data_IF_581766224671
#
_entry.id   IF_581766224671
#
_cell.length_a   1.000
_cell.length_b   1.000
_cell.length_c   1.000
_cell.angle_alpha   90.00
_cell.angle_beta   90.00
_cell.angle_gamma   90.00
#
_symmetry.space_group_name_H-M   'P 1'
#
loop_
_entity.id
_entity.type
_entity.pdbx_description
1 polymer ?
#
# COMPACT_ATOMS: atom_id res chain seq x y z
N UNK A 1 -5.49 11.08 -16.47
CA UNK A 1 -5.17 12.00 -15.43
C UNK A 1 -4.90 11.80 -14.15
N UNK A 2 -3.56 11.81 -13.54
CA UNK A 2 -3.30 11.11 -11.80
C UNK A 2 -3.71 12.19 -11.00
N UNK A 3 -4.78 12.43 -10.12
CA UNK A 3 -4.92 12.98 -9.30
C UNK A 3 -3.95 12.94 -7.89
N UNK A 4 -2.87 13.60 -7.91
CA UNK A 4 -1.82 13.40 -7.44
C UNK A 4 -2.48 13.84 -5.90
N UNK A 5 -3.43 13.51 -4.60
CA UNK A 5 -3.86 13.64 -3.65
C UNK A 5 -2.72 14.32 -3.05
N UNK A 6 -2.81 15.97 -2.85
CA UNK A 6 -2.29 16.73 -1.81
C UNK A 6 -1.95 16.13 -0.34
N UNK A 7 -2.80 15.42 0.04
CA UNK A 7 -2.98 14.91 1.10
C UNK A 7 -1.58 13.38 1.33
N UNK A 8 -0.99 13.76 1.94
CA UNK A 8 0.48 12.57 2.06
C UNK A 8 -0.27 11.80 3.83
N UNK A 9 -0.22 10.67 4.14
CA UNK A 9 -0.63 9.89 5.15
C UNK A 9 1.12 9.54 5.75
N UNK A 10 0.92 9.46 6.94
CA UNK A 10 2.69 9.22 7.32
C UNK A 10 2.64 7.95 7.09
N UNK A 11 4.35 7.19 7.06
CA UNK A 11 4.46 6.03 6.57
C UNK A 11 5.32 5.41 7.89
N UNK A 12 4.76 4.15 8.62
CA UNK A 12 5.69 3.71 9.30
C UNK A 12 6.93 2.44 8.54
N UNK A 13 8.11 2.40 9.64
CA UNK A 13 8.77 1.27 8.86
C UNK A 13 8.18 0.05 8.51
N UNK A 14 7.51 -0.18 9.34
CA UNK A 14 6.61 -1.50 9.41
C UNK A 14 6.18 -2.03 7.49
N UNK A 15 5.73 -0.88 7.33
CA UNK A 15 4.79 -0.71 5.94
C UNK A 15 6.61 -0.62 4.91
N UNK A 16 7.16 0.28 4.99
CA UNK A 16 8.24 0.11 4.06
C UNK A 16 8.80 -0.93 3.73
N UNK A 17 8.82 -1.95 5.04
CA UNK A 17 9.50 -3.24 5.39
C UNK A 17 8.35 -4.43 5.03
N UNK A 18 7.45 -4.34 4.77
CA UNK A 18 6.36 -4.92 3.82
C UNK A 18 6.06 -4.86 2.22
N UNK A 19 6.58 -3.37 2.02
CA UNK A 19 6.18 -3.42 0.90
C UNK A 19 7.57 -3.80 0.03
N UNK A 20 8.94 -3.71 0.47
CA UNK A 20 9.93 -4.06 0.12
C UNK A 20 9.73 -5.34 -0.30
N UNK A 21 9.71 -6.17 1.08
CA UNK A 21 9.32 -7.87 0.84
C UNK A 21 8.18 -8.32 -0.01
N UNK A 22 7.22 -7.71 -0.20
CA UNK A 22 5.87 -8.21 -0.90
C UNK A 22 5.94 -7.28 -2.27
N UNK A 23 6.29 -6.45 -2.57
CA UNK A 23 6.50 -6.08 -3.81
C UNK A 23 7.52 -5.98 -4.68
N UNK A 24 9.32 -5.30 -3.54
CA UNK A 24 9.49 -5.26 -4.73
C UNK A 24 10.71 -6.50 -4.52
N UNK A 25 9.85 -7.71 -3.96
CA UNK A 25 10.60 -9.03 -3.86
C UNK A 25 11.92 -9.03 -3.05
N UNK A 26 12.18 -8.16 -1.77
CA UNK A 26 13.31 -8.09 -1.13
C UNK A 26 13.77 -9.00 -0.13
N UNK A 27 14.56 -9.66 0.25
CA UNK A 27 14.58 -10.11 1.57
C UNK A 27 15.48 -9.62 2.77
N UNK A 28 14.75 -9.59 3.82
CA UNK A 28 14.78 -8.76 4.86
C UNK A 28 15.31 -9.88 6.38
N UNK A 29 16.53 -9.62 6.26
CA UNK A 29 16.73 -10.43 7.50
C UNK A 29 15.78 -11.12 8.56
N UNK A 30 15.47 -12.26 9.06
CA UNK A 30 14.88 -12.43 10.80
C UNK A 30 15.32 -11.85 11.64
N UNK A 31 14.39 -11.49 12.63
CA UNK A 31 14.80 -10.90 13.99
C UNK A 31 15.04 -9.89 13.99
N UNK A 32 15.14 -8.79 12.38
CA UNK A 32 15.38 -6.91 12.79
C UNK A 32 14.45 -6.87 13.10
N UNK A 33 14.47 -5.66 13.89
CA UNK A 33 13.16 -4.43 14.13
C UNK A 33 13.16 -3.86 12.64
N UNK A 34 11.81 -3.21 12.81
CA UNK A 34 11.66 -2.85 11.35
C UNK A 34 12.46 -1.41 11.55
N UNK A 35 13.18 -0.51 12.25
CA UNK A 35 13.90 0.47 11.73
C UNK A 35 15.44 -0.25 11.55
N UNK A 36 15.73 -1.19 12.13
CA UNK A 36 17.27 -2.26 11.19
C UNK A 36 16.61 -2.91 10.03
N UNK A 37 15.42 -2.94 9.65
CA UNK A 37 15.06 -3.70 8.54
C UNK A 37 15.10 -2.77 7.35
N UNK A 38 14.55 -1.40 8.01
CA UNK A 38 14.88 -0.20 6.70
C UNK A 38 16.17 0.01 6.78
N UNK A 39 17.21 -0.25 7.55
CA UNK A 39 18.65 0.40 7.34
C UNK A 39 19.05 -1.01 6.56
N UNK A 40 18.79 -2.25 6.75
CA UNK A 40 19.18 -3.34 5.78
C UNK A 40 18.85 -2.79 4.55
N UNK A 41 17.45 -2.56 4.07
CA UNK A 41 17.12 -2.70 2.73
C UNK A 41 17.49 -1.60 2.61
N UNK A 42 18.42 0.08 3.11
CA UNK A 42 19.33 1.05 2.22
C UNK A 42 20.61 -0.10 1.91
N UNK A 43 20.78 -0.68 2.91
CA UNK A 43 22.41 -1.40 2.38
C UNK A 43 22.73 -1.72 1.38
N UNK A 44 21.05 -2.53 1.05
CA UNK A 44 20.81 -3.50 -0.04
C UNK A 44 20.81 -2.73 -1.64
N UNK A 45 20.63 -1.50 -1.45
CA UNK A 45 20.67 -0.35 -2.66
C UNK A 45 18.96 -0.21 -3.04
N UNK A 46 17.90 -0.50 -1.91
CA UNK A 46 16.46 -0.13 -2.44
C UNK A 46 16.26 1.46 -1.59
N UNK A 47 15.30 2.24 -2.82
CA UNK A 47 15.39 3.57 -2.95
C UNK A 47 14.02 3.37 -1.65
N UNK A 48 14.49 3.64 -0.11
CA UNK A 48 13.47 4.13 0.89
C UNK A 48 12.45 5.22 0.99
N UNK A 49 13.12 6.40 -0.10
CA UNK A 49 12.50 7.42 -0.27
C UNK A 49 11.05 7.19 -1.03
N UNK A 50 11.71 6.57 -2.15
CA UNK A 50 10.53 6.58 -3.15
C UNK A 50 9.54 5.11 -2.26
N UNK A 51 9.58 4.16 -2.17
CA UNK A 51 8.97 3.57 -1.21
C UNK A 51 8.30 4.22 -0.20
N UNK A 52 8.85 5.06 0.82
CA UNK A 52 7.91 6.27 1.52
C UNK A 52 6.81 6.70 0.98
N UNK A 53 7.39 7.78 0.01
CA UNK A 53 6.59 8.57 -0.92
C UNK A 53 5.51 7.93 -1.88
N UNK A 54 5.69 6.98 -2.49
CA UNK A 54 4.22 5.89 -3.16
C UNK A 54 3.28 5.27 -1.91
N UNK A 55 3.94 5.13 -0.91
CA UNK A 55 2.91 4.37 0.05
C UNK A 55 2.23 5.60 1.03
N UNK A 56 2.88 6.66 1.18
CA UNK A 56 2.25 8.28 1.30
C UNK A 56 1.39 8.73 0.70
N UNK A 57 1.55 8.65 -0.91
CA UNK A 57 0.67 8.92 -1.60
C UNK A 57 -0.88 8.05 -1.79
N UNK A 58 -0.84 6.92 -1.74
CA UNK A 58 -1.89 5.42 -1.32
C UNK A 58 -2.06 5.96 -0.07
N UNK A 59 -1.67 6.11 1.18
CA UNK A 59 -2.32 6.28 2.03
C UNK A 59 -3.40 7.29 2.06
N UNK A 60 -2.70 8.46 1.25
CA UNK A 60 -3.12 10.01 0.94
C UNK A 60 -4.74 9.85 0.62
N UNK A 61 -5.06 8.80 -0.14
CA UNK A 61 -6.36 8.54 -0.78
C UNK A 61 -7.55 8.38 0.24
N UNK A 62 -7.07 7.78 1.08
CA UNK A 62 -7.61 7.41 2.07
C UNK A 62 -8.15 8.59 3.30
N UNK A 63 -7.10 9.49 2.95
CA UNK A 63 -7.12 10.99 3.67
C UNK A 63 -8.32 11.58 2.85
N UNK A 64 -7.82 11.86 1.67
CA UNK A 64 -8.89 12.75 0.45
C UNK A 64 -10.25 12.66 0.68
N UNK A 65 -10.63 11.07 0.69
CA UNK A 65 -12.27 10.80 1.32
C UNK A 65 -12.15 10.94 2.49
N UNK A 66 -11.73 12.31 3.38
CA UNK A 66 -12.25 12.50 5.06
C UNK A 66 -11.68 11.10 5.86
N UNK A 67 -11.64 10.22 5.74
CA UNK A 67 -11.43 9.48 6.27
C UNK A 67 -10.15 9.03 6.82
N UNK A 68 -10.06 9.01 8.25
CA UNK A 68 -8.49 8.74 9.00
C UNK A 68 -8.16 7.31 8.74
N UNK A 69 -9.23 6.04 8.71
CA UNK A 69 -8.71 5.36 9.19
C UNK A 69 -9.38 4.57 7.64
N UNK A 70 -8.80 3.29 6.99
CA UNK A 70 -9.33 2.54 5.41
C UNK A 70 -8.44 1.55 4.78
N UNK A 71 -8.26 1.38 3.90
CA UNK A 71 -7.66 0.32 2.88
C UNK A 71 -7.71 0.75 1.49
N UNK A 72 -6.77 0.90 0.98
CA UNK A 72 -6.62 1.28 -0.72
C UNK A 72 -6.30 -0.37 -1.39
N UNK A 73 -6.92 0.12 -2.12
CA UNK A 73 -6.41 -1.34 -3.28
C UNK A 73 -5.31 -0.70 -4.53
N UNK A 74 -4.11 -1.11 -4.72
CA UNK A 74 -3.00 -0.29 -6.07
C UNK A 74 -3.70 -1.85 -6.76
N UNK A 75 -4.39 -1.61 -7.90
CA UNK A 75 -4.46 -2.87 -8.57
C UNK A 75 -3.02 -3.32 -9.54
N UNK A 76 -2.59 -1.94 -9.95
CA UNK A 76 -0.64 -1.52 -10.57
C UNK A 76 0.03 -2.69 -9.82
N UNK A 77 0.25 -3.05 -8.73
CA UNK A 77 0.85 -3.17 -7.54
C UNK A 77 0.61 -4.32 -6.88
N UNK A 78 -0.96 -5.11 -7.58
CA UNK A 78 -1.32 -6.43 -6.91
C UNK A 78 -1.23 -6.28 -5.21
N UNK A 79 -1.57 -5.07 -4.77
CA UNK A 79 -1.91 -5.34 -3.27
C UNK A 79 -2.63 -4.38 -2.86
N UNK A 80 -2.84 -4.56 -0.85
CA UNK A 80 -3.55 -3.28 -0.73
C UNK A 80 -3.09 -2.42 0.57
N UNK A 81 -2.95 -1.26 0.69
CA UNK A 81 -2.12 -0.17 1.70
C UNK A 81 -3.25 0.07 2.66
N UNK A 82 -3.03 -0.78 4.04
CA UNK A 82 -3.37 -0.29 5.55
C UNK A 82 -3.16 0.95 5.68
N UNK A 83 -4.24 2.09 6.20
CA UNK A 83 -4.53 3.22 6.66
C UNK A 83 -5.04 2.93 8.10
N UNK A 84 -4.22 3.34 9.31
CA UNK A 84 -5.12 3.31 10.81
C UNK A 84 -4.50 4.60 10.93
N UNK A 85 -5.84 5.67 11.58
CA UNK A 85 -5.47 7.15 12.17
C UNK A 85 -4.58 7.98 11.36
N UNK A 86 -4.33 7.91 10.11
CA UNK A 86 -3.97 8.55 9.08
C UNK A 86 -2.69 8.25 8.72
N UNK A 87 -2.02 7.10 9.54
CA UNK A 87 -0.83 6.21 9.29
C UNK A 87 -0.70 5.30 8.09
N UNK A 88 -0.14 4.97 7.03
CA UNK A 88 0.22 3.67 6.50
C UNK A 88 0.79 2.86 7.83
N UNK A 89 0.05 1.96 7.93
CA UNK A 89 0.37 0.90 9.13
C UNK A 89 1.17 -0.53 7.99
N UNK A 90 0.64 -1.08 7.08
CA UNK A 90 0.97 -2.47 6.78
C UNK A 90 0.49 -2.48 4.71
N UNK A 91 1.25 -2.82 4.42
CA UNK A 91 1.08 -3.78 3.01
C UNK A 91 0.58 -4.84 2.74
N UNK A 92 -0.60 -5.09 2.21
CA UNK A 92 -1.14 -7.06 2.43
C UNK A 92 -0.96 -7.00 1.08
N UNK A 93 -0.63 -8.73 0.71
CA UNK A 93 -0.73 -9.05 -0.37
C UNK A 93 -0.98 -11.18 -0.60
N UNK A 94 -1.15 -11.38 -0.94
CA UNK A 94 -2.44 -11.19 -2.18
C UNK A 94 -3.48 -10.18 -1.94
N UNK A 95 -3.97 -9.30 -2.94
CA UNK A 95 -5.11 -8.78 -2.76
C UNK A 95 -6.28 -9.56 -2.68
N UNK A 96 -7.20 -9.82 -1.79
CA UNK A 96 -8.59 -11.00 -1.64
C UNK A 96 -9.00 -10.77 -3.41
N UNK A 97 -9.10 -11.76 -3.61
CA UNK A 97 -10.02 -11.83 -5.30
C UNK A 97 -11.41 -11.53 -4.86
N UNK A 98 -11.42 -9.71 -5.82
CA UNK A 98 -12.53 -9.16 -6.03
C UNK A 98 -13.23 -10.08 -6.77
N UNK A 99 -14.50 -11.01 -6.28
CA UNK A 99 -15.44 -11.73 -6.77
C UNK A 99 -16.32 -10.78 -7.98
N UNK A 100 -16.39 -10.90 -8.98
CA UNK A 100 -16.91 -10.03 -9.62
C UNK A 100 -18.28 -9.50 -9.37
N UNK A 101 -18.69 -8.36 -8.86
CA UNK A 101 -19.96 -8.16 -8.55
C UNK A 101 -20.99 -8.62 -9.93
N UNK A 102 -21.79 -9.71 -9.39
CA UNK A 102 -22.72 -10.09 -9.88
C UNK A 102 -24.04 -9.49 -10.45
N UNK A 103 -23.83 -8.04 -10.07
CA UNK A 103 -24.76 -7.21 -10.40
C UNK A 103 -24.86 -6.41 -11.59
N UNK A 104 -23.51 -6.49 -12.15
CA UNK A 104 -23.58 -6.06 -13.78
C UNK A 104 -23.51 -6.89 -15.05
N UNK A 105 -23.46 -7.91 -14.24
CA UNK A 105 -24.11 -9.05 -15.36
C UNK A 105 -25.37 -9.21 -15.63
N UNK A 106 -25.89 -9.04 -15.05
CA UNK A 106 -27.77 -8.77 -15.29
C UNK A 106 -28.42 -7.54 -16.01
N UNK A 107 -27.40 -6.73 -16.04
CA UNK A 107 -28.10 -5.97 -17.37
C UNK A 107 -27.44 -5.93 -18.77
N UNK A 108 -26.27 -6.93 -19.17
CA UNK A 108 -26.30 -7.08 -20.71
C UNK A 108 -27.03 -8.04 -21.31
N UNK A 109 -28.25 -8.92 -20.64
CA UNK A 109 -29.24 -9.82 -20.74
C UNK A 109 -30.44 -9.36 -21.01
N UNK A 110 -31.02 -8.21 -20.39
CA UNK A 110 -31.87 -7.24 -20.85
C UNK A 110 -32.13 -6.20 -21.98
N UNK A 111 -31.70 -6.12 -22.74
CA UNK A 111 -31.53 -5.71 -24.08
C UNK A 111 -31.72 -6.61 -25.50
#
# INVERSE_FOLDING_TARGET
MSHVSSHRARVTDHAVRRFAERVLHRTVPAGLTDRQAVGALLAQGVDVADAQARLAAWGGIVLAARQVTGTVLVPEEGMRVRVADGVVVTVLTPPPRVRPARHLMAMERAA
#
